data_IF_868351902421
#
_entry.id   IF_868351902421
#
_cell.length_a   1.000
_cell.length_b   1.000
_cell.length_c   1.000
_cell.angle_alpha   90.00
_cell.angle_beta   90.00
_cell.angle_gamma   90.00
#
_symmetry.space_group_name_H-M   'P 1'
#
loop_
_entity.id
_entity.type
_entity.pdbx_description
1 polymer ?
#
# COMPACT_ATOMS: atom_id res chain seq x y z
N UNK A 1 14.09 22.22 -3.27
CA UNK A 1 13.45 21.02 -2.34
C UNK A 1 14.92 20.40 -1.74
N UNK A 2 15.21 20.75 -0.62
CA UNK A 2 16.33 19.79 -0.13
C UNK A 2 16.20 18.57 0.44
N UNK A 3 16.67 17.69 -0.41
CA UNK A 3 16.66 15.95 0.17
C UNK A 3 16.92 15.81 1.40
N UNK A 4 16.15 15.58 2.36
CA UNK A 4 16.90 15.04 3.83
C UNK A 4 17.29 13.54 4.00
N UNK A 5 18.39 12.77 3.98
CA UNK A 5 18.21 11.79 3.76
C UNK A 5 18.80 11.31 4.94
N UNK A 6 18.61 10.00 5.58
CA UNK A 6 18.51 9.65 6.89
C UNK A 6 19.25 7.95 6.59
N UNK A 7 20.07 7.74 7.95
CA UNK A 7 20.71 6.24 7.61
C UNK A 7 19.26 5.21 7.75
N UNK A 8 19.67 4.03 7.24
CA UNK A 8 18.91 2.91 7.82
C UNK A 8 19.19 2.00 8.26
N UNK A 9 19.41 1.55 9.47
CA UNK A 9 20.89 0.31 9.97
C UNK A 9 19.48 -0.37 10.71
N UNK A 10 19.62 -1.55 9.98
CA UNK A 10 18.82 -2.48 10.94
C UNK A 10 19.34 -3.31 12.35
N UNK A 11 20.21 -3.25 12.65
CA UNK A 11 21.26 -3.10 14.02
C UNK A 11 20.97 -1.98 15.32
N UNK A 12 20.67 -0.96 14.48
CA UNK A 12 20.42 0.35 15.32
C UNK A 12 18.93 0.62 15.31
N UNK A 13 18.40 0.22 17.01
CA UNK A 13 16.74 0.37 16.53
C UNK A 13 16.00 1.39 16.24
N UNK A 14 16.51 2.87 16.49
CA UNK A 14 15.98 4.06 16.05
C UNK A 14 16.31 4.18 15.13
N UNK A 15 17.09 3.66 13.98
CA UNK A 15 17.60 3.44 12.87
C UNK A 15 16.55 2.28 12.06
N UNK A 16 15.98 1.44 12.16
CA UNK A 16 15.49 0.50 12.14
C UNK A 16 14.15 0.25 11.89
N UNK A 17 13.42 -0.09 10.33
CA UNK A 17 12.62 -0.22 10.25
C UNK A 17 11.92 -1.65 9.70
N UNK A 18 11.62 -2.22 10.85
CA UNK A 18 11.42 -4.01 10.70
C UNK A 18 10.01 -3.67 9.95
N UNK A 19 9.37 -5.30 9.53
CA UNK A 19 8.07 -5.35 8.81
C UNK A 19 7.27 -5.28 9.98
N UNK A 20 7.68 -5.86 11.38
CA UNK A 20 6.85 -5.26 12.43
C UNK A 20 5.98 -4.02 12.59
N UNK A 21 6.48 -3.33 12.02
CA UNK A 21 5.89 -1.72 12.04
C UNK A 21 4.76 -1.53 11.13
N UNK A 22 4.18 -2.64 10.56
CA UNK A 22 3.04 -2.73 9.45
C UNK A 22 2.21 -2.79 10.14
N UNK A 23 2.13 -3.32 11.62
CA UNK A 23 0.84 -4.02 12.45
C UNK A 23 1.21 -3.64 13.76
N UNK A 24 1.80 -2.81 14.17
CA UNK A 24 2.15 -2.07 15.80
C UNK A 24 1.02 -1.06 16.33
N UNK A 25 0.90 -0.96 17.19
CA UNK A 25 0.08 -0.35 17.96
C UNK A 25 0.39 1.20 17.12
N UNK A 26 -0.50 1.92 16.38
CA UNK A 26 -0.58 2.60 15.68
C UNK A 26 -1.10 4.11 16.16
N UNK A 27 -0.11 4.75 16.92
CA UNK A 27 -0.40 6.02 17.69
C UNK A 27 -0.39 7.74 17.14
N UNK A 28 -1.32 8.46 16.89
CA UNK A 28 -1.33 9.73 16.37
C UNK A 28 -0.24 10.13 17.29
N UNK A 29 0.93 10.30 16.20
CA UNK A 29 1.49 11.59 16.82
C UNK A 29 3.19 10.96 16.87
N UNK A 30 2.71 9.59 16.81
CA UNK A 30 4.31 8.44 16.70
C UNK A 30 3.39 7.22 15.87
N UNK A 31 4.17 7.48 14.67
CA UNK A 31 3.35 6.82 13.64
C UNK A 31 5.20 6.32 13.58
N UNK A 32 5.00 5.32 13.68
CA UNK A 32 6.14 3.92 13.12
C UNK A 32 6.12 3.71 11.68
N UNK A 33 7.10 3.06 10.72
CA UNK A 33 7.07 3.04 9.57
C UNK A 33 8.22 1.95 9.11
N UNK A 34 7.48 0.75 8.54
CA UNK A 34 8.43 -0.19 7.54
C UNK A 34 8.80 0.54 6.21
N UNK A 35 10.10 0.40 5.83
CA UNK A 35 10.89 0.86 4.59
C UNK A 35 11.64 -0.70 3.94
N UNK A 36 11.07 -0.37 2.72
CA UNK A 36 11.58 -1.01 1.98
C UNK A 36 13.27 -0.71 1.57
N UNK A 37 14.28 -1.91 1.10
CA UNK A 37 15.42 -1.48 0.41
C UNK A 37 15.17 -0.29 -0.45
N UNK A 38 16.24 0.55 -0.37
CA UNK A 38 16.53 1.85 -1.37
C UNK A 38 16.86 0.99 -2.52
N UNK A 39 16.03 1.15 -4.09
CA UNK A 39 16.51 0.73 -4.97
C UNK A 39 16.52 1.64 -6.61
N UNK A 40 17.16 2.34 -6.97
CA UNK A 40 17.47 2.62 -8.02
C UNK A 40 16.65 1.87 -9.45
N UNK A 41 16.06 0.88 -9.71
CA UNK A 41 15.49 -0.23 -10.28
C UNK A 41 14.27 -0.46 -9.68
N UNK A 42 13.14 -0.07 -10.94
CA UNK A 42 12.08 -0.34 -10.40
C UNK A 42 12.18 -1.58 -10.17
N UNK A 43 11.20 -2.22 -9.05
CA UNK A 43 10.93 -3.57 -9.02
C UNK A 43 10.06 -3.48 -7.73
N UNK A 44 9.00 -5.08 -8.03
CA UNK A 44 8.38 -5.09 -6.94
C UNK A 44 8.49 -5.45 -5.26
N UNK A 45 7.57 -4.72 -4.34
CA UNK A 45 8.29 -5.13 -3.11
C UNK A 45 6.82 -6.64 -2.55
N UNK A 46 6.98 -7.16 -1.75
CA UNK A 46 5.16 -8.09 -1.58
C UNK A 46 5.25 -7.53 -0.23
N UNK A 47 4.22 -7.24 0.55
CA UNK A 47 4.23 -7.74 1.61
C UNK A 47 2.81 -8.71 2.24
N UNK A 48 3.09 -9.66 2.75
CA UNK A 48 2.12 -11.01 2.70
C UNK A 48 1.66 -10.79 4.20
N UNK A 49 0.65 -10.90 4.23
CA UNK A 49 0.04 -10.93 5.87
C UNK A 49 -0.61 -12.34 6.10
N UNK A 50 -0.84 -13.49 6.67
CA UNK A 50 -1.16 -14.63 6.94
C UNK A 50 -1.64 -14.10 8.67
N UNK A 51 -3.26 -14.28 8.15
CA UNK A 51 -4.47 -14.47 9.08
C UNK A 51 -4.67 -15.56 10.08
N UNK A 52 -4.19 -16.79 9.35
CA UNK A 52 -4.49 -17.94 10.03
C UNK A 52 -5.58 -18.59 10.16
N UNK A 53 -6.82 -18.04 9.91
CA UNK A 53 -8.19 -18.56 9.31
C UNK A 53 -8.62 -17.54 8.26
N UNK A 54 -9.98 -17.89 7.85
CA UNK A 54 -10.71 -17.21 6.70
C UNK A 54 -11.55 -16.31 7.67
N UNK A 55 -11.81 -15.38 7.25
CA UNK A 55 -12.25 -14.16 7.40
C UNK A 55 -12.87 -13.03 6.26
N UNK A 56 -14.15 -12.56 6.20
CA UNK A 56 -14.86 -11.75 5.42
C UNK A 56 -14.23 -10.66 6.21
N UNK A 57 -13.62 -9.76 4.58
CA UNK A 57 -12.97 -8.48 5.08
C UNK A 57 -13.64 -7.53 4.54
N UNK A 58 -14.58 -6.72 5.56
CA UNK A 58 -14.84 -5.34 5.16
C UNK A 58 -13.94 -4.40 4.32
N UNK A 59 -12.62 -4.09 5.00
CA UNK A 59 -11.46 -3.29 4.27
C UNK A 59 -10.12 -3.28 4.33
N UNK A 60 -9.71 -3.05 3.51
CA UNK A 60 -7.56 -2.88 4.26
C UNK A 60 -7.50 -1.73 4.04
N UNK A 61 -6.87 -0.79 5.04
CA UNK A 61 -6.58 0.32 4.51
C UNK A 61 -4.72 0.25 5.13
N UNK A 62 -4.40 1.28 4.50
CA UNK A 62 -2.70 1.58 4.54
C UNK A 62 -2.41 2.86 4.82
N UNK A 63 -1.44 3.12 5.55
CA UNK A 63 -0.83 4.78 6.17
C UNK A 63 0.63 4.20 4.98
N UNK A 64 0.92 5.44 4.84
CA UNK A 64 2.35 5.59 3.94
C UNK A 64 3.17 7.03 4.19
N UNK A 65 4.10 6.60 4.88
CA UNK A 65 5.21 7.54 5.60
C UNK A 65 5.74 8.60 4.76
N UNK A 66 6.03 7.71 3.42
CA UNK A 66 6.42 8.29 1.80
C UNK A 66 5.42 8.41 0.94
N UNK A 67 5.56 9.22 -0.08
CA UNK A 67 4.99 9.03 -1.59
C UNK A 67 3.77 7.72 -1.54
N UNK A 68 3.03 7.94 -1.57
CA UNK A 68 2.07 6.60 -2.66
C UNK A 68 2.94 5.88 -3.40
N UNK A 69 3.10 4.72 -3.88
CA UNK A 69 3.15 3.78 -4.89
C UNK A 69 2.50 4.37 -6.02
N UNK A 70 3.17 4.56 -7.30
CA UNK A 70 2.46 4.54 -8.61
C UNK A 70 1.45 3.89 -8.81
N UNK A 71 2.00 2.60 -8.31
CA UNK A 71 1.20 1.16 -8.92
C UNK A 71 1.57 0.40 -7.59
N UNK A 72 0.12 -0.33 -7.45
CA UNK A 72 0.22 -1.57 -6.31
C UNK A 72 -1.33 -2.51 -6.85
N UNK A 73 -0.71 -4.25 -6.68
CA UNK A 73 -1.57 -4.70 -6.75
C UNK A 73 -1.90 -5.72 -5.45
N UNK A 74 -3.43 -5.75 -5.02
CA UNK A 74 -3.58 -6.04 -3.81
C UNK A 74 -4.20 -7.28 -4.33
N UNK A 75 -3.89 -8.59 -3.65
CA UNK A 75 -4.29 -10.15 -3.63
C UNK A 75 -4.66 -10.81 -2.48
N UNK A 76 -5.49 -11.85 -2.53
CA UNK A 76 -6.27 -12.73 -1.51
C UNK A 76 -5.90 -14.26 -1.72
N UNK A 77 -5.61 -14.83 -0.43
CA UNK A 77 -5.92 -16.42 -0.61
C UNK A 77 -6.88 -16.71 0.29
N UNK A 78 -7.76 -17.79 -0.04
CA UNK A 78 -8.80 -18.39 0.22
C UNK A 78 -8.43 -20.09 0.73
N UNK A 79 -7.18 -20.19 0.44
CA UNK A 79 -6.44 -21.88 0.83
C UNK A 79 -4.91 -21.23 1.43
N UNK A 80 -4.72 -20.53 2.24
CA UNK A 80 -3.58 -20.22 3.16
C UNK A 80 -2.65 -20.22 2.24
N UNK A 81 -2.31 -19.35 1.10
CA UNK A 81 -1.60 -18.88 0.59
C UNK A 81 -1.46 -19.80 -0.44
N UNK A 82 -1.59 -20.75 -0.96
CA UNK A 82 -1.79 -21.80 -2.24
C UNK A 82 -1.16 -21.23 -3.38
N UNK A 83 -2.59 -20.28 -3.70
CA UNK A 83 -3.25 -19.37 -4.82
C UNK A 83 -3.68 -18.03 -4.84
N UNK A 84 -3.51 -17.08 -5.38
CA UNK A 84 -3.90 -15.58 -5.18
C UNK A 84 -5.03 -15.20 -6.18
N UNK A 85 -5.80 -14.54 -5.33
CA UNK A 85 -6.79 -14.14 -6.69
C UNK A 85 -6.75 -12.22 -6.67
N UNK A 86 -6.61 -11.97 -7.91
CA UNK A 86 -6.50 -10.12 -7.37
C UNK A 86 -7.65 -9.96 -7.11
N UNK A 87 -7.48 -9.02 -6.07
CA UNK A 87 -8.66 -8.39 -5.02
C UNK A 87 -8.98 -6.99 -5.53
N UNK A 88 -7.69 -5.90 -5.79
CA UNK A 88 -7.98 -4.58 -6.10
C UNK A 88 -7.05 -4.06 -6.80
N UNK A 89 -6.75 -3.15 -7.61
CA UNK A 89 -5.53 -3.22 -8.30
C UNK A 89 -5.97 -1.11 -8.08
N UNK A 90 -4.63 -0.75 -7.81
CA UNK A 90 -4.04 0.89 -7.97
C UNK A 90 -3.24 1.18 -8.91
N UNK A 91 -3.34 2.00 -9.85
CA UNK A 91 -1.97 2.66 -10.48
C UNK A 91 -2.60 3.85 -11.14
N UNK A 92 -1.77 4.84 -11.82
CA UNK A 92 -1.84 5.95 -12.67
C UNK A 92 -2.02 5.36 -14.02
N UNK A 93 -1.67 4.28 -14.16
CA UNK A 93 -1.82 3.61 -15.80
C UNK A 93 -2.03 2.33 -15.95
N UNK A 94 -3.27 1.86 -15.23
CA UNK A 94 -3.82 0.57 -15.15
C UNK A 94 -3.54 -0.31 -16.09
N UNK A 95 -3.55 0.50 -17.70
CA UNK A 95 -3.76 -0.46 -19.53
C UNK A 95 -2.10 -0.61 -18.96
N UNK A 96 -1.15 0.40 -19.14
CA UNK A 96 0.24 0.18 -19.05
C UNK A 96 0.85 -0.87 -17.56
N UNK A 97 0.31 -0.73 -17.01
CA UNK A 97 0.88 -1.45 -15.89
C UNK A 97 0.43 -3.10 -15.71
N UNK A 98 -1.48 -3.08 -15.74
CA UNK A 98 -1.56 -4.39 -15.36
C UNK A 98 -2.42 -4.97 -16.63
N UNK A 99 -2.61 -4.45 -17.71
CA UNK A 99 -3.35 -4.69 -18.52
C UNK A 99 -4.73 -4.70 -19.28
N UNK A 100 -4.83 -4.02 -17.69
CA UNK A 100 -6.77 -3.89 -17.85
C UNK A 100 -7.04 -1.91 -17.74
N UNK A 101 -8.49 -2.11 -18.74
CA UNK A 101 -8.89 -1.25 -18.94
C UNK A 101 -9.84 -0.38 -17.25
N UNK A 102 -9.40 0.57 -16.82
CA UNK A 102 -10.61 0.79 -15.92
C UNK A 102 -11.36 1.08 -16.28
N UNK A 103 -12.50 0.27 -15.58
CA UNK A 103 -14.02 -0.10 -15.81
C UNK A 103 -14.97 1.63 -15.47
N UNK A 104 -14.24 2.56 -15.67
CA UNK A 104 -15.59 4.03 -15.32
C UNK A 104 -14.16 4.80 -15.17
N UNK A 105 -14.49 6.24 -16.28
CA UNK A 105 -13.94 7.61 -16.29
C UNK A 105 -14.23 8.00 -14.81
N UNK A 106 -13.06 8.82 -14.15
CA UNK A 106 -13.77 9.30 -12.73
C UNK A 106 -14.43 10.43 -12.95
N UNK A 107 -15.18 11.19 -12.78
CA UNK A 107 -15.13 12.78 -12.54
C UNK A 107 -15.65 12.68 -10.81
N UNK A 108 -15.23 13.93 -10.28
CA UNK A 108 -15.22 14.64 -8.81
C UNK A 108 -16.64 13.52 -8.22
N UNK A 109 -17.98 13.51 -8.80
CA UNK A 109 -18.92 12.70 -8.30
C UNK A 109 -19.47 11.44 -8.17
N UNK A 110 -18.73 10.51 -8.62
CA UNK A 110 -18.78 9.22 -8.59
C UNK A 110 -17.94 8.45 -7.86
N UNK A 111 -17.67 8.69 -6.52
CA UNK A 111 -16.54 8.07 -5.64
C UNK A 111 -17.33 7.10 -4.45
N UNK A 112 -18.45 6.38 -5.02
CA UNK A 112 -18.81 5.28 -4.30
C UNK A 112 -19.56 3.81 -4.91
N UNK A 113 -18.81 3.50 -6.51
CA UNK A 113 -19.58 2.81 -7.08
C UNK A 113 -17.77 2.03 -6.96
N UNK A 114 -18.36 0.58 -6.62
CA UNK A 114 -17.51 -0.36 -6.81
C UNK A 114 -17.00 -1.07 -7.58
N UNK A 115 -15.42 -1.18 -7.51
CA UNK A 115 -14.11 -1.25 -8.49
C UNK A 115 -13.28 -0.31 -8.11
N UNK A 116 -12.67 -0.23 -7.05
CA UNK A 116 -12.17 1.47 -7.02
C UNK A 116 -11.03 1.52 -7.04
N UNK A 117 -10.63 1.97 -8.64
CA UNK A 117 -9.12 2.50 -8.81
C UNK A 117 -9.02 4.07 -7.69
N UNK A 118 -8.88 3.98 -6.35
CA UNK A 118 -8.81 5.34 -5.83
C UNK A 118 -8.00 6.11 -6.32
N UNK A 119 -8.05 7.23 -6.93
CA UNK A 119 -7.17 8.63 -6.62
C UNK A 119 -7.71 9.25 -5.46
N UNK A 120 -7.21 8.77 -4.33
CA UNK A 120 -7.64 9.48 -3.12
C UNK A 120 -7.09 10.71 -3.28
N UNK A 121 -7.40 11.91 -2.61
CA UNK A 121 -7.30 13.46 -2.63
C UNK A 121 -6.19 13.53 -1.47
N UNK A 122 -4.44 14.10 -1.64
CA UNK A 122 -3.86 14.42 -0.90
C UNK A 122 -3.89 15.23 0.04
N UNK A 123 -4.72 14.66 1.01
CA UNK A 123 -4.65 15.56 1.95
C UNK A 123 -2.89 15.96 2.89
N UNK A 124 -2.39 17.03 3.11
CA UNK A 124 -0.94 16.99 3.18
C UNK A 124 -0.61 16.76 4.20
N UNK A 125 0.58 15.48 4.51
CA UNK A 125 1.01 15.40 5.54
C UNK A 125 0.86 13.56 5.59
N UNK A 126 0.19 12.96 5.08
CA UNK A 126 0.14 10.99 5.20
C UNK A 126 -0.66 10.79 3.92
N UNK A 127 -0.28 9.61 3.03
CA UNK A 127 -0.83 9.13 2.12
C UNK A 127 -1.43 7.88 2.70
N UNK A 128 -2.89 8.03 2.60
CA UNK A 128 -3.56 6.85 3.51
C UNK A 128 -4.58 6.09 2.09
N UNK A 129 -4.50 5.09 1.71
CA UNK A 129 -5.45 3.79 0.81
C UNK A 129 -6.02 3.04 1.54
N UNK A 130 -7.50 3.00 0.99
CA UNK A 130 -8.63 2.45 1.16
C UNK A 130 -9.32 1.85 0.64
N UNK A 131 -8.99 0.30 0.26
CA UNK A 131 -9.76 -0.93 -0.26
C UNK A 131 -10.82 -1.41 -0.04
#
# INVERSE_FOLDING_TARGET
MRERCEICDASVPEQSHPASLLTDLNSPGNMTCWVSEPSLNPHNVSLTLSLGKKFELTYISMYFCSRLPDSMALYKSTDHGKSWIPFQYYSSDCKKTFGKIPDVTITKHNEQVSFKLNRVQLSEGVGKLIF
#
